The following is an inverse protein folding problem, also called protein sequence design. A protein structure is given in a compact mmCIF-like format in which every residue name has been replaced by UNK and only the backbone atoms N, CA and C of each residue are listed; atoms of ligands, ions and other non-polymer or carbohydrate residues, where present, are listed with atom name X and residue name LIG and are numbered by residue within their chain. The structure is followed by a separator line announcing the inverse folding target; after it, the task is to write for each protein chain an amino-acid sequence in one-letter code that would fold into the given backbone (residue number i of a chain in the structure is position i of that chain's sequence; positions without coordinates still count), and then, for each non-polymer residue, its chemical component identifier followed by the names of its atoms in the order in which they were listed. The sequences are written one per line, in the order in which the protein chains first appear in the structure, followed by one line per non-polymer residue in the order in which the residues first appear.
data_IF_009447048938
#
_entry.id   IF_009447048938
#
_cell.length_a   1.000
_cell.length_b   1.000
_cell.length_c   1.000
_cell.angle_alpha   90.00
_cell.angle_beta   90.00
_cell.angle_gamma   90.00
#
_symmetry.space_group_name_H-M   'P 1'
#
loop_
_entity.id
_entity.type
_entity.pdbx_description
1 polymer ?
#
# COMPACT_ATOMS: atom_id res chain seq x y z
N UNK A 1 -2.89 -13.20 3.98
CA UNK A 1 -4.01 -11.61 3.95
C UNK A 1 -3.31 -10.52 4.72
N UNK A 2 -3.97 -9.25 4.84
CA UNK A 2 -3.08 -8.29 5.11
C UNK A 2 -4.15 -6.97 5.23
N UNK A 3 -4.44 -5.96 5.92
CA UNK A 3 -5.10 -5.07 6.45
C UNK A 3 -4.48 -3.47 5.83
N UNK A 4 -5.32 -2.78 4.63
CA UNK A 4 -4.24 -1.44 4.65
C UNK A 4 -5.22 -0.59 5.14
N UNK A 5 -4.43 0.48 5.65
CA UNK A 5 -5.74 1.32 6.01
C UNK A 5 -5.15 2.99 5.58
N UNK A 6 -5.20 3.31 4.65
CA UNK A 6 -5.01 5.12 4.40
C UNK A 6 -5.94 6.14 4.72
N UNK A 7 -4.93 7.07 5.23
CA UNK A 7 -5.69 8.10 6.12
C UNK A 7 -5.27 9.24 5.37
N UNK A 8 -6.36 10.23 4.67
CA UNK A 8 -5.51 11.05 4.03
C UNK A 8 -5.36 12.47 5.12
N UNK A 9 -4.41 12.73 5.49
CA UNK A 9 -4.09 13.74 6.36
C UNK A 9 -3.79 14.98 5.62
N UNK A 10 -3.94 15.33 4.33
CA UNK A 10 -3.79 16.52 3.35
C UNK A 10 -5.25 17.17 3.97
N UNK A 11 -4.83 18.65 2.99
CA UNK A 11 -6.28 19.25 3.09
C UNK A 11 -7.04 19.39 1.91
N UNK A 12 -5.93 18.20 1.13
CA UNK A 12 -6.87 18.31 -0.25
C UNK A 12 -7.64 17.20 -0.54
N UNK A 13 -8.40 16.56 -1.61
CA UNK A 13 -8.99 15.40 -2.44
C UNK A 13 -7.65 14.90 -2.87
N UNK A 14 -7.56 13.33 -2.51
CA UNK A 14 -6.51 12.87 -3.40
C UNK A 14 -7.28 11.13 -4.08
N UNK A 15 -6.59 10.95 -5.46
CA UNK A 15 -6.91 9.64 -5.69
C UNK A 15 -6.05 8.85 -5.42
N UNK A 16 -5.81 7.67 -5.62
CA UNK A 16 -5.34 6.29 -5.30
C UNK A 16 -5.10 5.59 -6.85
N UNK A 17 -3.64 6.24 -7.77
CA UNK A 17 -3.77 5.59 -9.26
C UNK A 17 -3.26 4.57 -9.09
N UNK A 18 -2.44 4.21 -8.68
CA UNK A 18 -1.66 2.95 -8.90
C UNK A 18 -0.80 1.99 -7.67
N UNK A 19 -0.71 1.32 -7.28
CA UNK A 19 0.58 0.65 -6.63
C UNK A 19 1.30 0.05 -7.27
N UNK A 20 2.59 -0.12 -6.17
CA UNK A 20 3.85 -1.15 -6.46
C UNK A 20 3.95 -1.69 -5.47
N UNK A 21 4.50 -3.01 -5.42
CA UNK A 21 4.64 -3.69 -4.25
C UNK A 21 5.76 -4.74 -4.68
N UNK A 22 6.65 -4.89 -3.90
CA UNK A 22 7.86 -5.66 -3.67
C UNK A 22 8.13 -6.37 -3.07
N UNK A 23 8.06 -7.99 -2.58
CA UNK A 23 8.07 -8.87 -1.87
C UNK A 23 9.24 -9.39 -1.98
N UNK A 24 10.07 -9.82 -0.54
CA UNK A 24 11.55 -10.68 -0.74
C UNK A 24 11.04 -11.75 0.45
N UNK A 25 11.07 -12.75 -0.07
CA UNK A 25 10.87 -13.59 0.87
C UNK A 25 12.10 -14.47 1.02
N UNK A 26 12.26 -15.35 2.30
CA UNK A 26 13.25 -15.51 2.79
C UNK A 26 14.48 -15.91 2.27
N UNK A 27 14.61 -16.61 1.13
CA UNK A 27 15.43 -16.72 0.37
C UNK A 27 15.85 -16.25 -0.38
N UNK A 28 15.69 -14.40 -0.27
CA UNK A 28 16.14 -13.45 -0.81
C UNK A 28 15.37 -13.09 -2.51
N UNK A 29 14.76 -14.41 -2.69
CA UNK A 29 13.95 -14.08 -3.85
C UNK A 29 12.91 -13.08 -4.08
N UNK A 30 12.93 -12.13 -4.88
CA UNK A 30 12.08 -10.62 -5.11
C UNK A 30 11.15 -10.94 -5.61
N UNK A 31 9.79 -10.83 -5.61
CA UNK A 31 8.56 -10.95 -6.44
C UNK A 31 7.84 -8.86 -6.57
N UNK A 32 7.32 -8.75 -7.46
CA UNK A 32 7.35 -7.71 -7.51
C UNK A 32 5.72 -7.88 -8.14
N UNK A 33 4.77 -7.01 -7.69
CA UNK A 33 3.36 -7.03 -7.77
C UNK A 33 2.78 -5.18 -8.08
N UNK A 34 2.46 -5.01 -9.43
CA UNK A 34 2.03 -4.10 -9.52
C UNK A 34 0.60 -3.81 -10.26
N UNK A 35 0.10 -2.72 -10.18
CA UNK A 35 -1.42 -2.35 -10.88
C UNK A 35 -2.05 -1.24 -10.61
N UNK A 36 -2.89 -0.92 -11.38
CA UNK A 36 -3.61 0.25 -11.05
C UNK A 36 -4.47 -0.07 -9.74
N UNK A 37 -4.43 1.28 -9.18
CA UNK A 37 -5.52 1.26 -7.93
C UNK A 37 -5.45 0.07 -6.83
N UNK A 38 -5.99 -0.38 -5.64
CA UNK A 38 -6.03 -1.40 -5.20
C UNK A 38 -7.31 -2.32 -5.36
N UNK A 39 -7.35 -3.57 -5.48
CA UNK A 39 -8.52 -3.99 -5.59
C UNK A 39 -9.21 -3.97 -6.98
N UNK A 40 -8.42 -3.48 -7.63
CA UNK A 40 -9.76 -2.83 -9.26
C UNK A 40 -10.82 -1.79 -8.55
N UNK A 41 -10.11 -0.93 -7.58
CA UNK A 41 -10.86 0.35 -7.73
C UNK A 41 -9.29 1.56 -7.30
N UNK A 42 -9.41 2.51 -7.53
CA UNK A 42 -8.76 4.27 -7.23
C UNK A 42 -9.40 5.12 -6.75
N UNK A 43 -9.67 4.53 -5.80
CA UNK A 43 -10.63 5.31 -4.49
C UNK A 43 -9.85 6.72 -4.39
N UNK A 44 -11.20 7.52 -4.51
CA UNK A 44 -10.96 8.91 -4.12
C UNK A 44 -11.35 9.60 -2.14
N UNK A 45 -10.15 9.67 -2.44
CA UNK A 45 -10.37 9.80 -0.35
C UNK A 45 -9.95 11.70 0.02
N UNK A 46 -11.43 11.79 0.67
CA UNK A 46 -11.46 13.63 0.73
C UNK A 46 -10.75 13.70 2.38
N UNK A 47 -10.14 14.90 2.44
CA UNK A 47 -9.55 15.00 3.58
C UNK A 47 -9.93 14.81 4.79
N UNK A 48 -9.22 14.53 5.61
CA UNK A 48 -9.42 13.51 6.69
C UNK A 48 -10.28 11.92 6.78
N UNK A 49 -10.43 11.35 5.39
CA UNK A 49 -10.93 9.96 5.43
C UNK A 49 -10.48 9.03 5.48
N UNK A 50 -10.55 7.95 5.71
CA UNK A 50 -9.92 7.34 5.87
C UNK A 50 -10.52 5.51 4.71
N UNK A 51 -9.63 5.17 4.00
CA UNK A 51 -9.93 4.25 3.35
C UNK A 51 -9.42 2.68 3.43
N UNK A 52 -10.15 1.91 3.76
CA UNK A 52 -9.36 0.67 4.06
C UNK A 52 -9.88 -0.87 3.12
N UNK A 53 -8.96 -1.29 2.80
CA UNK A 53 -9.08 -2.63 2.25
C UNK A 53 -8.14 -3.95 2.94
N UNK A 54 -8.52 -4.93 2.37
CA UNK A 54 -7.88 -6.36 2.89
C UNK A 54 -7.23 -6.80 1.36
N UNK A 55 -6.22 -7.09 1.48
CA UNK A 55 -5.54 -7.58 0.48
C UNK A 55 -5.10 -9.11 0.51
N UNK A 56 -5.20 -10.27 -0.59
CA UNK A 56 -4.64 -11.01 0.22
C UNK A 56 -3.27 -11.24 -1.03
N UNK A 57 -2.22 -11.93 -0.96
CA UNK A 57 -0.56 -11.72 -1.29
C UNK A 57 -0.78 -13.58 -1.55
N UNK A 58 -0.05 -13.92 -2.64
CA UNK A 58 0.01 -15.22 -2.80
C UNK A 58 1.91 -15.63 -2.84
N UNK A 59 1.49 -15.45 -1.25
CA UNK A 59 3.78 -16.21 -1.31
C UNK A 59 3.07 -17.67 -0.37
N UNK A 60 4.36 -18.03 -1.88
CA UNK A 60 3.88 -19.28 -1.38
C UNK A 60 5.97 -19.68 -0.19
N UNK A 61 5.57 -18.71 0.68
CA UNK A 61 6.34 -18.95 1.55
C UNK A 61 6.34 -18.56 3.13
N UNK A 62 6.58 -18.94 3.63
CA UNK A 62 6.18 -18.72 5.31
C UNK A 62 6.40 -17.74 5.84
N UNK A 63 7.72 -16.78 5.49
CA UNK A 63 8.00 -15.37 5.85
C UNK A 63 8.53 -14.69 4.51
N UNK A 64 8.52 -12.94 5.09
CA UNK A 64 9.47 -12.22 3.57
C UNK A 64 8.67 -11.30 4.45
N UNK A 65 8.95 -9.74 3.49
CA UNK A 65 9.43 -8.64 3.30
C UNK A 65 8.63 -7.86 2.71
N UNK A 66 8.17 -6.96 2.82
CA UNK A 66 7.62 -6.57 1.82
C UNK A 66 7.52 -4.72 1.66
N UNK A 67 7.48 -3.85 0.57
CA UNK A 67 7.59 -2.49 0.58
C UNK A 67 7.12 -2.21 -0.58
N UNK A 68 6.74 -1.22 -0.57
CA UNK A 68 6.70 -0.68 -2.14
C UNK A 68 6.13 0.74 -1.90
N UNK A 69 5.10 1.19 -2.36
CA UNK A 69 4.75 2.68 -2.98
C UNK A 69 3.39 2.84 -3.73
N UNK A 70 2.60 3.96 -3.26
CA UNK A 70 1.78 4.26 -4.16
C UNK A 70 2.02 5.53 -4.38
N UNK A 71 0.61 5.68 -5.72
CA UNK A 71 0.83 6.76 -6.35
C UNK A 71 -0.02 7.14 -6.05
N UNK A 72 -0.95 8.54 -6.13
CA UNK A 72 -1.79 9.21 -6.05
C UNK A 72 -1.98 10.52 -6.50
N UNK A 73 -3.14 10.99 -7.16
CA UNK A 73 -3.41 12.59 -7.87
C UNK A 73 -3.62 13.38 -6.70
N UNK A 74 -3.64 14.38 -6.38
CA UNK A 74 -4.12 15.12 -5.82
C UNK A 74 -4.95 16.48 -6.54
N UNK A 75 -6.27 15.98 -6.66
CA UNK A 75 -7.18 16.55 -7.27
C UNK A 75 -7.20 17.78 -7.44
N UNK A 76 -7.22 18.76 -6.35
CA UNK A 76 -6.74 20.26 -6.80
C UNK A 76 -5.89 21.00 -7.10
N UNK A 77 -4.53 19.91 -7.33
CA UNK A 77 -3.51 20.89 -8.05
C UNK A 77 -3.56 20.37 -9.17
N UNK A 78 -4.23 18.78 -9.26
CA UNK A 78 -3.60 18.23 -10.28
C UNK A 78 -2.28 17.69 -10.71
N UNK A 79 -1.62 17.32 -9.53
CA UNK A 79 -0.49 16.68 -9.49
C UNK A 79 -0.25 15.60 -8.77
N UNK A 80 0.46 14.45 -9.35
CA UNK A 80 0.54 13.06 -9.05
C UNK A 80 2.06 13.29 -8.06
N UNK A 81 1.77 12.53 -6.78
CA UNK A 81 3.32 12.16 -5.78
C UNK A 81 3.05 10.99 -5.62
N UNK A 82 4.00 10.44 -5.28
CA UNK A 82 4.51 9.05 -4.31
C UNK A 82 4.55 9.41 -3.04
N UNK A 83 3.89 7.94 -2.38
CA UNK A 83 3.93 7.92 -1.08
C UNK A 83 4.67 6.23 -0.93
N UNK A 84 5.75 6.48 -0.16
CA UNK A 84 6.66 5.13 -0.08
C UNK A 84 5.76 4.55 1.29
N UNK A 85 6.09 3.26 0.77
CA UNK A 85 5.52 2.53 2.01
C UNK A 85 6.87 1.66 3.09
N UNK A 86 6.89 1.88 3.97
CA UNK A 86 8.10 0.99 4.55
C UNK A 86 8.51 -0.47 5.10
N UNK A 87 9.63 -0.63 5.00
CA UNK A 87 9.02 -2.29 4.56
C UNK A 87 8.50 -2.70 5.81
N UNK A 88 8.00 -3.86 6.22
CA UNK A 88 7.36 -4.47 6.88
C UNK A 88 6.91 -6.07 6.69
N UNK A 89 7.17 -7.22 8.11
CA UNK A 89 7.53 -8.81 7.87
C UNK A 89 6.31 -9.05 7.65
N UNK A 90 5.99 -9.91 6.75
CA UNK A 90 4.62 -10.93 6.49
C UNK A 90 4.37 -12.02 7.61
N UNK A 91 5.46 -12.22 8.29
CA UNK A 91 5.15 -13.72 8.78
C UNK A 91 4.52 -13.24 9.75
N UNK A 92 4.45 -12.39 10.82
CA UNK A 92 3.67 -12.14 12.20
C UNK A 92 2.10 -12.29 11.15
N UNK A 93 1.31 -12.69 12.36
CA UNK A 93 0.16 -12.52 11.99
C UNK A 93 -0.74 -11.24 12.69
N UNK A 94 0.37 -10.41 13.26
CA UNK A 94 -0.37 -9.06 13.57
C UNK A 94 0.61 -8.62 12.49
N UNK A 95 0.47 -7.41 11.96
CA UNK A 95 1.33 -6.50 11.66
C UNK A 95 0.88 -5.43 12.35
N UNK A 96 1.98 -5.46 12.86
CA UNK A 96 1.88 -4.24 13.70
C UNK A 96 2.53 -3.34 13.49
N UNK A 97 1.95 -2.43 13.01
CA UNK A 97 2.36 -1.44 12.22
C UNK A 97 2.99 -0.70 12.70
N UNK A 98 3.25 -0.42 14.02
CA UNK A 98 3.64 0.15 14.98
C UNK A 98 5.07 0.91 14.30
N UNK A 99 4.91 1.76 14.29
CA UNK A 99 6.33 2.52 13.92
C UNK A 99 7.42 2.93 15.32
N UNK A 100 8.02 2.75 15.33
CA UNK A 100 8.50 2.42 16.44
C UNK A 100 9.87 3.09 15.81
#
# INVERSE_FOLDING_TARGET
MYNVKIKNKSQSTIQLLSRHWQIIDYKGKVNEIAGVGVIGEQPVIKSGEVFKYTSGTYLNVPSGIMQGKYEFLNEESIKVFEVMIPPFSLDSPYIKTRPH
#
